data_IF_058216261056
#
_entry.id   IF_058216261056
#
_cell.length_a   1.000
_cell.length_b   1.000
_cell.length_c   1.000
_cell.angle_alpha   90.00
_cell.angle_beta   90.00
_cell.angle_gamma   90.00
#
_symmetry.space_group_name_H-M   'P 1'
#
loop_
_entity.id
_entity.type
_entity.pdbx_description
1 polymer ?
#
# COMPACT_ATOMS: atom_id res chain seq x y z
N UNK A 1 -38.77 1.23 0.30
CA UNK A 1 -37.86 0.81 -0.81
C UNK A 1 -36.22 0.97 -0.32
N UNK A 2 -35.24 0.16 0.39
CA UNK A 2 -34.26 0.49 0.16
C UNK A 2 -33.75 -0.20 -0.53
N UNK A 3 -33.22 0.02 -2.19
CA UNK A 3 -32.61 -0.37 -3.20
C UNK A 3 -30.82 -0.37 -2.41
N UNK A 4 -30.71 -1.70 -2.19
CA UNK A 4 -28.80 -1.64 -1.98
C UNK A 4 -28.66 -1.77 -3.51
N UNK A 5 -28.13 -0.33 -3.90
CA UNK A 5 -27.23 -1.31 -5.40
C UNK A 5 -25.81 -1.53 -4.76
N UNK A 6 -26.44 -3.09 -5.39
CA UNK A 6 -25.39 -3.86 -5.75
C UNK A 6 -23.92 -3.44 -6.39
N UNK A 7 -23.24 -2.69 -5.98
CA UNK A 7 -21.81 -1.50 -6.80
C UNK A 7 -21.38 -2.59 -7.65
N UNK A 8 -21.69 -3.39 -8.48
CA UNK A 8 -21.03 -4.45 -9.42
C UNK A 8 -20.30 -3.74 -9.50
N UNK A 9 -18.98 -3.12 -9.16
CA UNK A 9 -17.85 -2.63 -10.13
C UNK A 9 -17.42 -2.94 -11.41
N UNK A 10 -17.55 -2.55 -12.25
CA UNK A 10 -17.03 -2.97 -13.55
C UNK A 10 -15.60 -3.54 -13.86
N UNK A 11 -15.22 -3.95 -14.49
CA UNK A 11 -13.79 -4.32 -14.36
C UNK A 11 -12.68 -2.85 -14.94
N UNK A 12 -13.24 -1.72 -15.11
CA UNK A 12 -12.42 -0.73 -15.39
C UNK A 12 -12.77 -0.23 -13.92
N UNK A 13 -13.44 0.05 -12.81
CA UNK A 13 -13.58 0.16 -11.57
C UNK A 13 -12.36 -0.34 -10.68
N UNK A 14 -12.59 -1.61 -10.77
CA UNK A 14 -11.67 -2.43 -9.67
C UNK A 14 -9.93 -2.35 -10.56
N UNK A 15 -9.84 -2.02 -11.84
CA UNK A 15 -8.39 -1.84 -12.31
C UNK A 15 -8.00 -0.54 -11.45
N UNK A 16 -9.12 0.78 -11.82
CA UNK A 16 -8.41 1.83 -11.17
C UNK A 16 -8.34 1.82 -9.49
N UNK A 17 -9.08 1.32 -8.90
CA UNK A 17 -8.66 1.26 -7.50
C UNK A 17 -7.57 -0.02 -7.26
N UNK A 18 -7.40 -1.11 -7.32
CA UNK A 18 -6.09 -1.56 -7.39
C UNK A 18 -5.51 -0.76 -7.78
N UNK A 19 -5.13 -0.03 -8.95
CA UNK A 19 -3.90 1.32 -9.33
C UNK A 19 -3.93 2.09 -8.63
N UNK A 20 -4.84 2.65 -7.48
CA UNK A 20 -4.78 3.59 -7.28
C UNK A 20 -4.20 3.00 -5.31
N UNK A 21 -4.80 2.04 -4.87
CA UNK A 21 -4.50 1.92 -3.55
C UNK A 21 -2.87 1.32 -3.56
N UNK A 22 -2.48 0.92 -4.85
CA UNK A 22 -0.78 0.40 -4.68
C UNK A 22 0.16 1.97 -5.13
N UNK A 23 -0.61 2.97 -5.72
CA UNK A 23 0.09 3.68 -5.58
C UNK A 23 0.09 4.62 -3.84
N UNK A 24 -1.15 4.58 -3.43
CA UNK A 24 -1.20 5.07 -1.78
C UNK A 24 -0.32 4.11 -1.01
N UNK A 25 0.11 2.96 -1.27
CA UNK A 25 0.91 2.14 -0.75
C UNK A 25 2.66 2.84 -0.73
N UNK A 26 2.45 2.76 -1.77
CA UNK A 26 4.12 3.27 -1.94
C UNK A 26 4.45 4.75 -1.92
N UNK A 27 3.51 5.36 -1.55
CA UNK A 27 3.69 6.41 -1.16
C UNK A 27 3.37 6.37 0.46
N UNK A 28 3.46 5.60 0.56
CA UNK A 28 3.20 5.48 2.21
C UNK A 28 4.46 5.20 2.61
N UNK A 29 4.80 4.06 2.04
CA UNK A 29 6.38 3.82 2.25
C UNK A 29 7.73 4.79 1.77
N UNK A 30 7.34 5.30 1.33
CA UNK A 30 8.51 6.10 0.70
C UNK A 30 8.77 7.70 2.02
N UNK A 31 7.35 8.16 2.08
CA UNK A 31 7.21 8.71 3.08
C UNK A 31 7.88 8.45 4.38
N UNK A 32 7.33 7.32 4.88
CA UNK A 32 8.26 6.41 6.47
C UNK A 32 9.35 5.89 5.95
N UNK A 33 10.06 5.71 5.21
CA UNK A 33 11.56 5.90 4.54
C UNK A 33 12.26 7.30 5.11
N UNK A 34 11.51 8.33 4.38
CA UNK A 34 11.85 9.69 4.77
C UNK A 34 11.87 10.31 5.97
N UNK A 35 10.80 9.90 7.00
CA UNK A 35 10.45 10.29 7.84
C UNK A 35 11.85 9.34 8.88
N UNK A 36 11.69 8.29 8.43
CA UNK A 36 12.91 7.30 10.01
C UNK A 36 14.85 7.83 9.20
N UNK A 37 14.72 8.12 8.02
CA UNK A 37 16.15 9.03 7.93
C UNK A 37 16.55 10.78 8.34
N UNK A 38 15.16 11.00 8.93
CA UNK A 38 15.12 12.44 9.74
C UNK A 38 15.69 12.00 11.42
N UNK A 39 15.00 11.10 11.37
CA UNK A 39 15.03 10.68 12.86
C UNK A 39 16.32 10.46 13.68
N UNK A 40 17.00 11.40 14.58
CA UNK A 40 17.76 10.92 15.26
C UNK A 40 17.68 9.68 16.13
N UNK A 41 16.62 9.15 15.87
CA UNK A 41 16.46 7.53 17.14
C UNK A 41 16.67 6.31 16.46
N UNK A 42 17.21 6.70 15.02
CA UNK A 42 16.82 5.61 13.84
C UNK A 42 17.89 4.89 13.41
N UNK A 43 18.37 3.85 13.56
CA UNK A 43 20.21 3.87 13.00
C UNK A 43 19.85 3.92 11.32
N UNK A 44 20.75 4.43 10.54
CA UNK A 44 20.65 4.52 8.89
C UNK A 44 20.58 2.73 8.53
N UNK A 45 21.08 1.74 8.67
CA UNK A 45 20.91 0.21 9.14
C UNK A 45 19.12 -0.45 9.05
N UNK A 46 18.68 0.17 9.99
CA UNK A 46 17.25 -0.06 10.06
C UNK A 46 16.34 0.73 9.39
N UNK A 47 16.73 1.88 9.42
CA UNK A 47 15.76 2.53 7.94
C UNK A 47 15.63 1.92 6.56
N UNK A 48 16.65 1.08 6.05
CA UNK A 48 16.79 0.11 5.28
C UNK A 48 16.25 -1.35 4.96
N UNK A 49 16.45 -1.22 6.63
CA UNK A 49 15.50 -2.49 6.79
C UNK A 49 14.02 -2.37 6.88
N UNK A 50 13.43 -1.54 7.37
CA UNK A 50 11.77 -0.94 7.86
C UNK A 50 11.60 -0.75 5.47
N UNK A 51 12.44 -0.68 4.91
CA UNK A 51 11.86 -0.10 3.74
C UNK A 51 11.66 -1.16 2.73
N UNK A 52 12.46 -2.19 2.90
CA UNK A 52 12.54 -3.73 3.00
C UNK A 52 11.44 -4.26 3.30
N UNK A 53 10.93 -4.30 4.52
CA UNK A 53 9.90 -4.36 5.15
C UNK A 53 8.31 -4.03 4.96
N UNK A 54 8.22 -2.83 4.57
CA UNK A 54 7.11 -2.36 3.99
C UNK A 54 7.14 -2.74 2.66
N UNK A 55 8.33 -2.77 1.79
CA UNK A 55 7.92 -3.32 0.38
C UNK A 55 7.44 -4.56 0.19
N UNK A 56 7.85 -6.02 1.31
CA UNK A 56 7.27 -6.98 0.91
C UNK A 56 6.10 -7.24 1.85
N UNK A 57 5.60 -6.24 2.68
CA UNK A 57 4.41 -6.19 3.15
C UNK A 57 2.89 -5.67 2.25
N UNK A 58 3.37 -4.93 1.45
CA UNK A 58 2.74 -4.14 0.19
C UNK A 58 2.58 -5.11 -0.53
N UNK A 59 3.52 -6.27 -0.89
CA UNK A 59 3.09 -7.13 -1.98
C UNK A 59 2.23 -8.44 -1.55
N UNK A 60 2.36 -8.58 -0.21
CA UNK A 60 1.44 -9.10 0.70
C UNK A 60 -0.35 -8.74 0.54
N UNK A 61 0.02 -7.55 1.09
CA UNK A 61 -1.62 -6.73 0.95
C UNK A 61 -1.99 -6.99 -0.42
N UNK A 62 -1.08 -6.69 -1.53
CA UNK A 62 -1.21 -7.18 -2.77
C UNK A 62 -1.73 -8.32 -3.32
N UNK A 63 -1.24 -8.81 -3.11
CA UNK A 63 -1.72 -10.73 -3.42
C UNK A 63 -2.98 -11.05 -2.26
N UNK A 64 -3.38 -10.41 -0.69
CA UNK A 64 -4.44 -10.87 -0.52
C UNK A 64 -5.63 -10.13 -1.20
N UNK A 65 -5.58 -9.03 -1.59
CA UNK A 65 -6.50 -8.32 -2.56
C UNK A 65 -6.42 -8.94 -3.77
N UNK A 66 -5.50 -9.43 -4.68
CA UNK A 66 -5.98 -10.10 -5.52
C UNK A 66 -6.14 -11.68 -6.01
N UNK A 67 -6.22 -12.18 -5.11
CA UNK A 67 -6.48 -13.67 -4.96
C UNK A 67 -5.06 -14.53 -5.53
N UNK A 68 -4.13 -13.97 -5.33
CA UNK A 68 -3.06 -14.77 -5.93
C UNK A 68 -1.90 -14.98 -5.24
#
# INVERSE_FOLDING_TARGET
>A
MNEEHDLDEGPLERLWFESDVRRKLQIARDVGRAIARQSPEVADHEVEAYYRGYTKAIDVVWRMLLGR
#
